data_IF_731291030883
#
_entry.id   IF_731291030883
#
_cell.length_a   1.000
_cell.length_b   1.000
_cell.length_c   1.000
_cell.angle_alpha   90.00
_cell.angle_beta   90.00
_cell.angle_gamma   90.00
#
_symmetry.space_group_name_H-M   'P 1'
#
loop_
_entity.id
_entity.type
_entity.pdbx_description
1 polymer ?
#
# COMPACT_ATOMS: atom_id res chain seq x y z
N UNK A 1 3.95 0.32 4.24
CA UNK A 1 3.17 0.04 2.86
C UNK A 1 2.22 -0.61 3.02
N UNK A 2 0.78 -0.97 2.87
CA UNK A 2 -0.41 -1.63 3.02
C UNK A 2 0.15 -2.72 2.36
N UNK A 3 -0.28 -4.35 2.60
CA UNK A 3 -0.03 -5.35 1.74
C UNK A 3 -1.53 -5.44 1.20
N UNK A 4 -1.85 -6.12 0.32
CA UNK A 4 -2.82 -6.14 -0.27
C UNK A 4 -3.66 -7.94 -0.76
N UNK A 5 -4.81 -7.96 -0.59
CA UNK A 5 -5.43 -9.17 -0.96
C UNK A 5 -6.70 -8.40 -1.43
N UNK A 6 -6.18 -8.39 -3.24
CA UNK A 6 -7.11 -8.81 -3.92
C UNK A 6 -7.96 -9.93 -3.91
N UNK A 7 -7.73 -11.15 -3.66
CA UNK A 7 -8.43 -11.87 -3.90
C UNK A 7 -7.60 -13.04 -5.25
N UNK A 8 -8.82 -14.03 -5.21
CA UNK A 8 -8.58 -14.98 -6.61
C UNK A 8 -9.28 -14.22 -7.79
N UNK A 9 -9.05 -14.86 -9.09
CA UNK A 9 -9.76 -13.92 -10.23
C UNK A 9 -11.45 -13.92 -9.98
N UNK A 10 -11.90 -12.75 -9.95
CA UNK A 10 -13.39 -12.38 -9.48
C UNK A 10 -14.26 -13.23 -11.18
N UNK A 11 -15.67 -13.67 -10.34
CA UNK A 11 -16.62 -14.02 -10.96
C UNK A 11 -17.38 -12.39 -11.54
N UNK A 12 -17.84 -12.75 -12.54
CA UNK A 12 -19.04 -11.89 -12.74
C UNK A 12 -20.49 -11.90 -12.23
N UNK A 13 -21.41 -11.35 -12.70
CA UNK A 13 -22.58 -11.57 -12.29
C UNK A 13 -23.67 -12.65 -12.63
N UNK A 14 -22.63 -13.52 -13.29
CA UNK A 14 -23.41 -15.01 -13.93
C UNK A 14 -22.70 -16.04 -13.58
N UNK A 15 -21.67 -15.33 -12.68
CA UNK A 15 -20.69 -16.63 -11.78
C UNK A 15 -19.62 -17.37 -12.31
N UNK A 16 -19.24 -16.85 -13.61
CA UNK A 16 -18.30 -17.40 -14.76
C UNK A 16 -16.73 -16.03 -14.29
N UNK A 17 -15.86 -16.65 -14.70
CA UNK A 17 -14.60 -15.75 -14.37
C UNK A 17 -14.85 -14.35 -15.52
N UNK A 18 -14.20 -13.73 -14.85
CA UNK A 18 -14.38 -12.11 -15.56
C UNK A 18 -13.25 -12.13 -16.39
N UNK A 19 -14.03 -11.75 -17.51
CA UNK A 19 -13.39 -11.42 -19.05
C UNK A 19 -13.21 -9.57 -18.65
N UNK A 20 -11.87 -9.28 -18.98
CA UNK A 20 -11.27 -8.04 -19.21
C UNK A 20 -11.26 -7.77 -20.81
N UNK A 21 -11.68 -7.89 -21.93
CA UNK A 21 -12.06 -7.26 -23.06
C UNK A 21 -11.18 -6.13 -22.89
N UNK A 22 -11.22 -5.34 -21.62
CA UNK A 22 -10.67 -3.91 -21.44
C UNK A 22 -10.27 -3.75 -19.96
N UNK A 23 -8.64 -3.79 -19.56
CA UNK A 23 -8.53 -3.25 -18.42
C UNK A 23 -9.01 -2.70 -17.46
N UNK A 24 -9.56 -1.67 -18.04
CA UNK A 24 -10.33 -0.57 -17.22
C UNK A 24 -11.63 -1.08 -16.51
N UNK A 25 -11.74 -2.29 -17.04
CA UNK A 25 -13.05 -3.35 -16.40
C UNK A 25 -13.07 -3.98 -15.40
N UNK A 26 -11.76 -4.42 -14.89
CA UNK A 26 -11.11 -4.59 -13.80
C UNK A 26 -11.07 -3.79 -12.22
N UNK A 27 -11.33 -2.52 -12.81
CA UNK A 27 -10.73 -1.36 -11.63
C UNK A 27 -12.15 -1.67 -10.42
N UNK A 28 -13.12 -1.45 -10.68
CA UNK A 28 -14.59 -1.92 -9.95
C UNK A 28 -14.68 -3.20 -8.86
N UNK A 29 -13.78 -4.60 -9.59
CA UNK A 29 -13.16 -5.84 -8.68
C UNK A 29 -12.16 -4.91 -8.23
N UNK A 30 -11.40 -4.67 -8.35
CA UNK A 30 -10.25 -3.96 -7.11
C UNK A 30 -11.09 -3.03 -6.37
N UNK A 31 -11.76 -2.31 -6.31
CA UNK A 31 -12.33 -1.15 -5.54
C UNK A 31 -13.43 -1.72 -4.51
N UNK A 32 -14.02 -2.71 -4.85
CA UNK A 32 -15.21 -3.33 -4.16
C UNK A 32 -13.84 -4.64 -2.86
N UNK A 33 -13.00 -4.59 -2.91
CA UNK A 33 -12.04 -5.80 -2.40
C UNK A 33 -11.09 -5.04 -2.02
N UNK A 34 -10.47 -4.02 -2.26
CA UNK A 34 -9.72 -3.27 -1.48
C UNK A 34 -9.69 -1.56 -1.27
N UNK A 35 -10.65 -1.29 -1.47
CA UNK A 35 -11.04 0.08 -1.20
C UNK A 35 -10.49 1.10 -2.18
N UNK A 36 -11.20 2.20 -1.87
CA UNK A 36 -10.37 3.30 -3.13
C UNK A 36 -9.07 4.03 -2.62
N UNK A 37 -7.88 3.04 -2.26
CA UNK A 37 -6.54 3.66 -1.69
C UNK A 37 -5.82 3.09 -3.55
N UNK A 38 -4.52 4.13 -3.35
CA UNK A 38 -3.85 3.60 -3.94
C UNK A 38 -2.69 2.05 -3.26
N UNK A 39 -2.47 1.31 -4.08
CA UNK A 39 -1.72 0.26 -3.92
C UNK A 39 -0.47 0.25 -2.94
N UNK A 40 -0.11 1.41 -3.26
CA UNK A 40 1.65 1.99 -3.43
C UNK A 40 1.37 3.07 -2.19
N UNK A 41 1.29 4.17 -2.26
CA UNK A 41 1.02 5.36 -1.60
C UNK A 41 -0.03 5.00 -0.63
N UNK A 42 -0.48 4.48 -0.47
CA UNK A 42 -1.97 4.24 0.24
C UNK A 42 -2.92 5.14 0.32
N UNK A 43 -2.45 6.57 -0.02
CA UNK A 43 -3.55 7.56 -0.62
C UNK A 43 -4.90 7.14 -0.44
N UNK A 44 -6.17 7.35 0.00
CA UNK A 44 -7.56 7.55 -0.39
C UNK A 44 -7.88 8.16 -1.94
N UNK A 45 -8.66 7.51 -2.90
CA UNK A 45 -8.42 8.61 -4.01
C UNK A 45 -9.82 8.88 -4.38
N UNK A 46 -10.76 8.91 -4.38
CA UNK A 46 -12.21 9.36 -4.56
C UNK A 46 -12.10 9.11 -5.63
N UNK A 47 -11.76 9.84 -6.58
CA UNK A 47 -11.84 10.19 -7.98
C UNK A 47 -10.58 10.13 -8.68
N UNK A 48 -10.30 9.48 -10.13
CA UNK A 48 -9.29 9.04 -10.85
C UNK A 48 -8.23 7.86 -10.39
N UNK A 49 -8.41 7.12 -9.21
CA UNK A 49 -7.81 5.53 -9.53
C UNK A 49 -7.82 5.25 -10.57
N UNK A 50 -6.48 4.31 -11.44
CA UNK A 50 -6.43 3.87 -12.26
C UNK A 50 -5.92 2.45 -12.30
N UNK A 51 -6.03 1.37 -12.90
CA UNK A 51 -5.94 -0.03 -12.95
C UNK A 51 -4.13 0.13 -13.40
N UNK A 52 -3.48 -0.16 -12.70
CA UNK A 52 -1.95 -0.40 -12.94
C UNK A 52 -1.69 -1.88 -13.50
N UNK A 53 -0.86 -1.79 -14.72
CA UNK A 53 -0.04 -3.26 -14.85
C UNK A 53 1.28 -3.25 -14.63
N UNK A 54 1.40 -4.45 -13.50
CA UNK A 54 2.78 -4.89 -12.59
C UNK A 54 3.40 -5.03 -14.12
N UNK A 55 3.44 -5.56 -14.85
CA UNK A 55 4.24 -5.82 -16.59
C UNK A 55 3.38 -4.91 -17.20
N UNK A 56 4.21 -3.90 -18.18
CA UNK A 56 3.82 -3.43 -18.87
C UNK A 56 3.31 -3.70 -19.90
N UNK A 57 1.69 -3.46 -20.48
CA UNK A 57 1.05 -3.86 -21.36
C UNK A 57 1.39 -4.28 -23.04
N UNK A 58 2.18 -3.33 -23.23
CA UNK A 58 3.06 -3.15 -24.31
C UNK A 58 4.12 -3.90 -24.59
N UNK A 59 4.94 -4.37 -23.76
CA UNK A 59 5.74 -5.63 -23.61
C UNK A 59 5.52 -6.91 -23.37
N UNK A 60 4.53 -6.96 -22.62
CA UNK A 60 3.76 -7.86 -22.29
C UNK A 60 2.25 -8.27 -22.47
N UNK A 61 1.64 -8.47 -24.19
CA UNK A 61 0.28 -8.44 -24.87
C UNK A 61 -0.75 -9.15 -24.11
N UNK A 62 0.07 -10.14 -23.53
CA UNK A 62 -0.86 -11.31 -23.12
C UNK A 62 -0.95 -11.22 -21.49
N UNK A 63 -0.39 -9.93 -20.69
CA UNK A 63 -1.06 -9.79 -19.43
C UNK A 63 -1.41 -8.77 -19.39
N UNK A 64 -2.21 -8.10 -20.24
CA UNK A 64 -2.98 -6.84 -20.39
C UNK A 64 -4.31 -6.86 -19.93
N UNK A 65 -4.66 -8.27 -19.79
CA UNK A 65 -6.02 -8.68 -19.22
C UNK A 65 -6.29 -9.51 -18.23
N UNK A 66 -4.95 -9.93 -17.67
CA UNK A 66 -4.39 -10.45 -16.44
C UNK A 66 -4.76 -9.65 -14.91
N UNK A 67 -6.10 -10.58 -14.10
CA UNK A 67 -6.03 -10.46 -12.82
C UNK A 67 -4.86 -10.06 -12.16
N UNK A 68 -3.79 -11.06 -11.92
CA UNK A 68 -2.79 -11.04 -11.10
C UNK A 68 -1.90 -9.92 -11.32
N UNK A 69 -1.67 -9.38 -12.93
CA UNK A 69 -1.18 -8.50 -13.41
C UNK A 69 -1.34 -6.87 -12.90
N UNK A 70 -2.41 -6.51 -12.54
CA UNK A 70 -3.30 -5.34 -12.29
C UNK A 70 -3.25 -4.79 -10.49
N UNK A 71 -2.98 -3.74 -10.45
CA UNK A 71 -3.35 -2.77 -9.10
C UNK A 71 -4.05 -1.60 -9.44
N UNK A 72 -4.46 -1.02 -8.25
CA UNK A 72 -5.14 0.25 -8.57
C UNK A 72 -3.77 1.00 -8.08
N UNK A 73 -4.05 2.25 -9.10
CA UNK A 73 -2.64 3.04 -8.84
C UNK A 73 -3.46 4.81 -8.69
N UNK A 74 -2.55 5.42 -8.13
CA UNK A 74 -3.56 7.11 -8.24
C UNK A 74 -2.39 7.82 -9.23
N UNK A 75 -2.88 9.07 -9.81
CA UNK A 75 -2.32 9.77 -10.64
C UNK A 75 -0.70 10.80 -10.29
N UNK A 76 -0.43 10.89 -8.91
CA UNK A 76 1.17 10.51 -8.84
C UNK A 76 1.99 9.71 -8.79
N UNK A 77 1.66 8.46 -8.39
CA UNK A 77 2.07 7.00 -8.93
C UNK A 77 2.62 6.98 -9.73
N UNK A 78 1.33 6.40 -10.80
CA UNK A 78 1.47 6.40 -12.23
C UNK A 78 2.15 7.10 -13.02
N UNK A 79 2.09 8.77 -13.05
CA UNK A 79 2.90 9.07 -13.53
C UNK A 79 4.69 9.71 -13.78
N UNK A 80 4.90 9.20 -12.40
CA UNK A 80 6.31 9.20 -11.79
C UNK A 80 6.64 7.58 -12.22
N UNK A 81 5.97 6.86 -12.36
CA UNK A 81 6.13 5.08 -12.97
C UNK A 81 7.43 5.17 -13.79
N UNK A 82 9.01 4.63 -13.54
CA UNK A 82 10.05 5.06 -14.55
C UNK A 82 9.85 4.09 -15.88
N UNK A 83 9.78 4.91 -16.82
CA UNK A 83 9.80 4.02 -18.22
C UNK A 83 11.31 3.47 -18.25
N UNK A 84 11.95 3.15 -17.67
CA UNK A 84 13.19 2.07 -17.55
C UNK A 84 13.25 0.97 -16.93
N UNK A 85 12.25 0.17 -17.43
CA UNK A 85 12.63 -0.78 -16.42
C UNK A 85 13.10 -1.94 -17.34
N UNK A 86 14.02 -2.80 -16.30
CA UNK A 86 14.40 -3.92 -16.30
C UNK A 86 13.88 -4.72 -16.93
N UNK A 87 14.29 -5.51 -18.32
CA UNK A 87 14.03 -7.10 -18.95
C UNK A 87 14.44 -8.24 -18.08
N UNK A 88 13.94 -8.09 -16.79
CA UNK A 88 14.35 -9.31 -15.80
C UNK A 88 13.25 -9.50 -14.74
N UNK A 89 13.10 -10.34 -13.93
CA UNK A 89 11.94 -10.91 -13.42
C UNK A 89 11.79 -9.75 -12.03
N UNK A 90 10.75 -9.38 -12.67
CA UNK A 90 10.05 -7.85 -12.06
C UNK A 90 9.42 -8.39 -10.50
N UNK A 91 9.47 -9.62 -10.28
CA UNK A 91 9.01 -10.15 -8.71
C UNK A 91 10.13 -10.61 -7.74
N UNK A 92 11.26 -10.60 -8.26
CA UNK A 92 12.79 -10.64 -7.92
C UNK A 92 13.17 -9.36 -7.06
N UNK A 93 13.23 -8.25 -8.23
CA UNK A 93 13.56 -6.88 -8.48
C UNK A 93 12.96 -5.85 -7.18
N UNK A 94 11.43 -6.19 -7.08
CA UNK A 94 10.99 -5.24 -6.68
C UNK A 94 9.54 -5.98 -5.57
N UNK A 95 9.46 -5.42 -4.40
CA UNK A 95 8.16 -5.70 -3.46
C UNK A 95 7.01 -5.22 -4.04
N UNK A 96 5.87 -6.43 -4.11
CA UNK A 96 4.62 -5.99 -4.54
C UNK A 96 3.99 -6.17 -3.79
N UNK A 97 2.65 -5.25 -3.26
CA UNK A 97 1.65 -4.93 -2.08
C UNK A 97 0.98 -6.55 -2.05
N UNK A 98 0.36 -6.95 -3.46
CA UNK A 98 -0.34 -8.08 -3.65
C UNK A 98 0.28 -9.48 -3.55
N UNK A 99 1.44 -9.33 -2.64
CA UNK A 99 2.34 -10.65 -3.22
C UNK A 99 3.18 -10.90 -1.72
N UNK A 100 3.93 -9.61 -1.35
CA UNK A 100 4.71 -9.39 -0.16
C UNK A 100 4.05 -8.66 0.98
N UNK A 101 4.27 -8.78 1.99
CA UNK A 101 3.81 -8.23 3.60
C UNK A 101 4.68 -7.09 3.31
N UNK A 102 4.10 -5.91 2.75
CA UNK A 102 5.09 -4.65 2.02
C UNK A 102 4.86 -4.16 3.80
N UNK A 103 4.77 -4.32 4.78
CA UNK A 103 4.91 -3.74 6.06
C UNK A 103 6.25 -4.17 6.51
N UNK A 104 6.37 -5.09 5.85
CA UNK A 104 7.88 -5.41 6.84
C UNK A 104 9.13 -4.56 5.48
N UNK A 105 8.72 -4.16 4.30
CA UNK A 105 9.41 -3.84 3.17
C UNK A 105 9.82 -2.31 3.75
N UNK A 106 8.77 -1.44 3.91
CA UNK A 106 8.44 0.03 3.81
C UNK A 106 7.83 0.66 5.06
N UNK A 107 8.95 1.65 5.25
CA UNK A 107 8.47 2.58 6.76
C UNK A 107 8.51 3.70 6.24
N UNK A 108 7.78 4.46 7.03
CA UNK A 108 7.90 6.22 7.05
C UNK A 108 8.69 6.55 8.25
N UNK A 109 9.83 7.32 8.90
CA UNK A 109 10.10 7.81 9.98
C UNK A 109 9.13 8.76 10.35
N UNK A 110 8.33 9.13 11.44
CA UNK A 110 7.43 9.84 12.20
C UNK A 110 8.24 11.17 12.45
N UNK A 111 9.53 11.05 12.90
CA UNK A 111 10.17 12.48 13.37
C UNK A 111 11.71 12.42 12.50
N UNK A 112 13.01 12.81 12.72
CA UNK A 112 14.08 13.30 12.21
C UNK A 112 14.70 13.67 10.92
N UNK A 113 15.11 13.72 9.87
CA UNK A 113 15.84 14.62 8.94
C UNK A 113 14.90 13.89 7.82
N UNK A 114 14.26 12.59 7.83
CA UNK A 114 13.45 11.80 7.08
C UNK A 114 12.33 11.90 7.47
N UNK A 115 12.27 12.62 8.50
CA UNK A 115 10.10 12.32 8.70
C UNK A 115 9.61 12.39 7.39
N UNK A 116 8.67 11.48 7.37
CA UNK A 116 7.39 11.72 6.46
C UNK A 116 8.33 10.95 5.20
N UNK A 117 8.82 10.39 5.12
CA UNK A 117 9.62 10.30 3.50
C UNK A 117 9.56 8.31 3.43
N UNK A 118 9.18 7.92 2.68
CA UNK A 118 8.88 6.40 2.32
C UNK A 118 10.71 5.95 2.55
N UNK A 119 10.94 5.25 3.29
CA UNK A 119 12.34 4.27 2.74
C UNK A 119 11.87 3.11 3.47
N UNK A 120 13.28 2.36 2.52
CA UNK A 120 12.92 0.64 3.49
C UNK A 120 13.09 0.63 4.43
N UNK A 121 12.34 -0.40 5.48
CA UNK A 121 12.53 -0.71 6.26
C UNK A 121 13.52 -1.01 6.97
N UNK A 122 14.25 -0.38 8.32
CA UNK A 122 15.60 -0.85 8.99
C UNK A 122 16.21 -2.06 9.29
N UNK A 123 14.87 -2.97 9.87
CA UNK A 123 15.57 -4.27 9.54
C UNK A 123 15.78 -5.11 8.43
N UNK A 124 15.63 -4.75 7.44
CA UNK A 124 15.64 -5.58 6.29
C UNK A 124 17.54 -5.57 6.31
N UNK A 125 17.37 -6.99 5.70
CA UNK A 125 18.68 -7.73 5.05
C UNK A 125 19.81 -6.15 3.92
N UNK A 126 21.26 -6.55 3.53
CA UNK A 126 21.54 -5.48 2.36
C UNK A 126 20.73 -6.26 1.06
N UNK A 127 20.12 -7.30 0.73
CA UNK A 127 20.02 -7.45 -0.41
C UNK A 127 17.91 -7.09 -1.02
N UNK A 128 17.42 -7.29 0.94
CA UNK A 128 16.24 -7.21 0.98
C UNK A 128 16.43 -5.50 0.33
N UNK A 129 16.71 -4.37 1.32
CA UNK A 129 16.90 -3.19 0.75
C UNK A 129 17.20 -2.89 0.00
N UNK A 130 18.20 -3.46 -1.06
CA UNK A 130 18.21 -2.82 -2.24
C UNK A 130 16.94 -3.24 -3.52
N UNK A 131 16.15 -4.15 -2.79
CA UNK A 131 14.77 -4.38 -3.37
C UNK A 131 13.89 -3.85 -3.24
N UNK A 132 14.15 -3.10 -1.80
CA UNK A 132 13.09 -2.16 -1.46
C UNK A 132 13.22 -0.67 -2.22
N UNK A 133 14.57 -0.34 -1.95
CA UNK A 133 14.90 0.96 -2.90
C UNK A 133 14.51 1.05 -4.30
N UNK A 134 14.86 -0.15 -4.71
CA UNK A 134 14.27 -0.06 -5.96
C UNK A 134 12.58 0.05 -6.36
N UNK A 135 12.13 -0.39 -5.62
CA UNK A 135 10.64 -0.50 -5.36
C UNK A 135 10.15 1.06 -5.06
N UNK A 136 10.87 1.84 -4.18
CA UNK A 136 10.75 3.79 -3.98
C UNK A 136 11.30 3.90 -5.27
N UNK A 137 12.41 3.36 -5.90
CA UNK A 137 12.56 4.34 -7.19
C UNK A 137 11.99 4.14 -8.16
N UNK A 138 11.47 3.30 -8.36
CA UNK A 138 10.66 3.01 -9.56
C UNK A 138 9.14 3.51 -9.78
N UNK A 139 8.79 3.78 -8.59
CA UNK A 139 7.38 5.10 -8.06
C UNK A 139 7.76 6.33 -7.31
N UNK A 140 9.03 6.52 -7.77
CA UNK A 140 9.37 7.52 -7.53
C UNK A 140 8.63 8.16 -5.68
N UNK A 141 8.51 7.02 -4.72
CA UNK A 141 7.36 6.87 -3.32
C UNK A 141 7.96 8.18 -2.34
N UNK A 142 8.98 8.35 -2.45
CA UNK A 142 10.24 9.41 -1.54
C UNK A 142 9.99 10.64 -1.66
N UNK A 143 9.48 10.92 -3.17
CA UNK A 143 9.52 12.57 -3.04
C UNK A 143 8.99 13.72 -1.96
N UNK A 144 9.37 14.68 -1.81
CA UNK A 144 8.63 15.76 -0.61
C UNK A 144 8.23 16.51 -1.49
N UNK A 145 8.89 17.86 -0.50
CA UNK A 145 8.87 19.04 -1.63
C UNK A 145 9.81 19.68 -2.25
N UNK A 146 9.89 20.23 -3.40
CA UNK A 146 10.90 21.15 -4.05
C UNK A 146 11.23 22.52 -3.45
N UNK A 147 12.21 23.12 -3.37
CA UNK A 147 11.61 24.32 -2.58
C UNK A 147 11.52 25.37 -3.35
N UNK A 148 11.25 25.03 -4.48
CA UNK A 148 10.28 25.74 -6.03
C UNK A 148 9.19 25.88 -5.98
N UNK A 149 8.32 24.78 -4.84
CA UNK A 149 6.80 25.06 -4.46
C UNK A 149 5.91 23.76 -5.54
N UNK A 150 7.35 22.78 -6.14
CA UNK A 150 6.45 21.71 -6.89
C UNK A 150 6.30 20.28 -5.72
N UNK A 151 5.42 20.33 -4.85
CA UNK A 151 4.89 19.64 -3.76
C UNK A 151 4.28 18.39 -4.56
N UNK A 152 5.23 17.00 -3.86
CA UNK A 152 4.63 15.70 -3.76
C UNK A 152 3.08 15.73 -3.40
N UNK A 153 2.29 15.53 -4.21
CA UNK A 153 0.45 15.70 -3.32
C UNK A 153 0.62 14.46 -2.27
N UNK A 154 1.37 12.86 -2.59
CA UNK A 154 1.44 12.06 -1.40
C UNK A 154 2.21 12.75 -0.49
N UNK A 155 3.11 13.15 -0.47
CA UNK A 155 3.82 13.54 0.60
C UNK A 155 2.96 14.76 1.47
N UNK A 156 2.63 15.50 0.73
CA UNK A 156 1.54 16.57 1.59
C UNK A 156 0.02 15.78 2.23
N UNK A 157 -0.34 15.13 1.49
CA UNK A 157 -1.31 14.29 2.34
C UNK A 157 -0.77 13.24 3.47
N UNK A 158 0.19 12.45 3.36
CA UNK A 158 0.78 11.77 3.74
C UNK A 158 1.15 13.10 5.66
N UNK A 159 1.44 13.61 5.59
CA UNK A 159 1.89 15.12 6.32
C UNK A 159 0.72 15.31 6.84
N UNK A 160 -0.88 15.81 6.14
CA UNK A 160 -1.69 15.96 6.82
C UNK A 160 -2.29 14.65 7.38
N UNK A 161 -1.84 13.75 7.20
CA UNK A 161 -2.82 12.03 8.10
C UNK A 161 -1.87 12.37 9.30
N UNK A 162 -0.09 12.31 9.25
CA UNK A 162 0.51 12.24 10.04
C UNK A 162 -0.33 12.87 11.44
N UNK A 163 -0.15 14.85 10.89
CA UNK A 163 -1.03 15.12 12.00
C UNK A 163 -2.16 15.11 12.62
N UNK A 164 -3.21 14.39 12.23
CA UNK A 164 -4.76 14.12 12.37
C UNK A 164 -4.47 13.30 13.20
N UNK A 165 -3.91 11.95 12.61
CA UNK A 165 -3.25 10.93 13.21
C UNK A 165 -2.90 10.90 15.10
N UNK A 166 -1.79 12.33 15.49
CA UNK A 166 -1.09 12.14 16.36
C UNK A 166 -1.55 12.93 17.43
N UNK A 167 -2.86 13.65 16.94
CA UNK A 167 -4.34 14.67 17.31
C UNK A 167 -5.13 13.64 17.76
N UNK A 168 -5.18 12.09 17.22
CA UNK A 168 -6.48 11.60 17.49
C UNK A 168 -5.33 10.29 18.68
N UNK A 169 -4.35 10.33 18.42
CA UNK A 169 -3.67 9.61 19.46
C UNK A 169 -3.76 10.42 20.90
N UNK A 170 -3.12 11.52 21.37
CA UNK A 170 -3.93 12.30 21.94
C UNK A 170 -4.85 12.13 22.79
N UNK A 171 -6.14 12.47 21.64
CA UNK A 171 -6.99 12.38 22.30
C UNK A 171 -8.14 11.14 22.83
N UNK A 172 -6.80 9.88 22.11
CA UNK A 172 -7.65 8.61 22.85
C UNK A 172 -6.43 8.39 24.21
N UNK A 173 -5.06 8.49 24.40
CA UNK A 173 -5.12 9.17 25.54
C UNK A 173 -5.40 9.83 26.72
N UNK A 174 -6.28 10.75 26.38
CA UNK A 174 -7.03 11.24 27.28
C UNK A 174 -8.41 10.74 27.38
N UNK A 175 -8.29 9.57 26.84
CA UNK A 175 -10.36 8.91 26.74
C UNK A 175 -11.23 10.21 25.82
N UNK A 176 -10.89 10.75 25.16
CA UNK A 176 -11.87 11.65 24.64
C UNK A 176 -12.17 11.07 23.22
N UNK A 177 -11.46 10.33 22.38
CA UNK A 177 -11.46 9.20 21.27
C UNK A 177 -11.58 8.25 21.45
N UNK A 178 -12.38 7.52 20.51
CA UNK A 178 -12.38 5.95 20.18
C UNK A 178 -11.74 5.36 19.36
N UNK A 179 -11.63 3.96 19.88
CA UNK A 179 -10.70 2.88 18.58
C UNK A 179 -11.72 3.30 17.08
N UNK A 180 -12.71 3.04 17.18
CA UNK A 180 -13.55 3.67 16.09
C UNK A 180 -13.72 5.02 15.39
N UNK A 181 -13.66 5.93 16.10
CA UNK A 181 -12.99 7.09 15.54
C UNK A 181 -11.81 7.17 14.59
N UNK A 182 -11.13 6.76 15.17
CA UNK A 182 -9.66 6.82 14.79
C UNK A 182 -9.61 6.18 13.47
N UNK A 183 -10.69 4.89 13.18
CA UNK A 183 -10.52 3.86 12.57
C UNK A 183 -11.19 4.52 10.93
N UNK A 184 -12.35 5.45 11.67
CA UNK A 184 -13.43 6.09 10.41
C UNK A 184 -12.52 7.25 9.94
N UNK A 185 -11.55 7.94 10.60
CA UNK A 185 -10.82 8.64 10.14
C UNK A 185 -9.86 8.25 9.29
N UNK A 186 -8.94 7.01 9.93
CA UNK A 186 -8.02 6.12 9.07
C UNK A 186 -8.50 5.94 7.65
N UNK A 187 -9.64 5.04 8.20
CA UNK A 187 -10.91 5.05 6.17
C UNK A 187 -10.52 5.73 5.18
N UNK A 188 -10.93 7.05 5.86
CA UNK A 188 -11.50 8.16 5.32
C UNK A 188 -9.77 8.90 5.04
N UNK A 189 -8.82 8.87 5.17
CA UNK A 189 -7.66 9.33 4.75
C UNK A 189 -6.64 8.39 3.64
N UNK A 190 -6.94 7.07 4.41
CA UNK A 190 -5.68 6.12 3.57
C UNK A 190 -4.65 5.94 4.46
N UNK A 191 -3.59 5.67 4.13
CA UNK A 191 -2.21 5.71 4.38
C UNK A 191 -1.43 4.58 6.08
N UNK A 192 -2.92 3.38 5.80
CA UNK A 192 -2.97 2.01 6.40
C UNK A 192 -1.62 2.14 7.24
N UNK A 193 0.00 2.36 7.17
CA UNK A 193 0.90 1.40 7.61
C UNK A 193 1.20 2.98 8.54
N UNK A 194 0.89 4.08 8.36
CA UNK A 194 0.85 5.29 9.20
C UNK A 194 -0.08 5.14 11.02
N UNK A 195 -1.35 4.49 9.99
CA UNK A 195 -2.39 4.26 11.56
C UNK A 195 -1.27 3.21 12.44
N UNK A 196 -1.61 2.11 11.31
CA UNK A 196 -0.52 0.94 12.03
C UNK A 196 0.71 1.35 13.11
N UNK A 197 1.85 2.25 12.37
CA UNK A 197 2.85 2.62 13.45
C UNK A 197 2.78 3.55 14.35
N UNK A 198 2.17 4.81 14.28
CA UNK A 198 1.20 5.22 15.33
C UNK A 198 0.59 5.03 16.59
N UNK A 199 0.07 3.68 16.34
CA UNK A 199 -1.27 3.05 17.27
C UNK A 199 -0.53 2.31 17.62
N UNK A 200 0.59 1.74 17.39
CA UNK A 200 1.43 -0.23 17.25
C UNK A 200 1.64 -0.31 19.02
N UNK A 201 1.43 0.74 20.12
CA UNK A 201 1.36 0.43 21.59
C UNK A 201 -0.32 0.40 21.55
N UNK A 202 -0.97 0.55 20.70
CA UNK A 202 -2.70 0.10 21.61
C UNK A 202 -3.12 -1.03 20.65
N UNK A 203 -3.42 -2.26 21.10
CA UNK A 203 -3.69 -3.35 20.86
C UNK A 203 -5.03 -3.02 20.51
N UNK A 204 -6.51 -2.36 21.24
CA UNK A 204 -7.52 -2.71 20.62
C UNK A 204 -7.48 -1.47 19.30
N UNK A 205 -6.82 -0.90 19.00
CA UNK A 205 -6.74 0.26 17.80
C UNK A 205 -6.18 -0.54 16.93
N UNK A 206 -5.16 -1.50 16.84
CA UNK A 206 -4.83 -2.30 15.62
C UNK A 206 -5.70 -2.93 15.46
N UNK A 207 -6.22 -3.71 16.25
CA UNK A 207 -7.25 -5.02 16.02
C UNK A 207 -8.08 -4.21 14.96
N UNK A 208 -9.19 -3.06 16.05
CA UNK A 208 -9.86 -2.57 14.68
C UNK A 208 -9.72 -1.97 13.31
N UNK A 209 -8.11 -1.51 13.09
CA UNK A 209 -7.63 -1.22 12.11
C UNK A 209 -7.56 -2.29 11.04
N UNK A 210 -6.97 -3.20 11.44
CA UNK A 210 -7.07 -4.88 10.70
C UNK A 210 -8.07 -5.33 10.51
N UNK A 211 -9.64 -5.51 11.33
CA UNK A 211 -10.25 -5.72 10.94
C UNK A 211 -11.19 -4.84 9.86
N UNK A 212 -11.36 -3.54 10.23
CA UNK A 212 -11.91 -2.50 9.41
C UNK A 212 -11.86 -2.84 7.87
N UNK A 213 -13.08 -3.15 7.53
CA UNK A 213 -13.79 -2.90 5.71
C UNK A 213 -12.78 -1.55 5.45
N UNK A 214 -12.53 -0.71 4.46
CA UNK A 214 -11.58 -1.19 3.58
C UNK A 214 -10.20 -2.30 3.38
N UNK A 215 -9.45 -1.63 4.85
CA UNK A 215 -8.44 -2.28 5.04
C UNK A 215 -8.23 -4.19 5.59
N UNK A 216 -9.16 -4.86 5.68
CA UNK A 216 -9.42 -5.79 5.59
C UNK A 216 -8.51 -6.86 4.46
N UNK A 217 -7.46 -7.27 5.76
CA UNK A 217 -5.92 -8.28 4.87
C UNK A 217 -6.44 -9.93 5.44
N UNK A 218 -6.14 -10.75 4.91
CA UNK A 218 -6.25 -12.08 5.49
C UNK A 218 -5.03 -11.99 6.56
N UNK A 219 -5.91 -11.50 8.01
CA UNK A 219 -5.32 -11.56 9.36
C UNK A 219 -4.45 -12.34 9.96
N UNK A 220 -4.90 -13.29 10.07
CA UNK A 220 -4.27 -14.73 10.38
C UNK A 220 -3.26 -15.32 9.29
N UNK A 221 -2.85 -15.27 8.52
CA UNK A 221 -2.26 -15.21 7.18
C UNK A 221 -1.09 -14.20 7.43
N UNK A 222 -0.91 -12.91 7.85
CA UNK A 222 -0.16 -11.57 8.03
C UNK A 222 -0.23 -11.29 8.87
N UNK A 223 -0.34 -11.48 10.10
CA UNK A 223 -0.09 -11.13 11.32
C UNK A 223 0.11 -12.25 12.18
N UNK A 224 0.92 -11.99 13.34
CA UNK A 224 0.90 -13.07 14.20
C UNK A 224 0.18 -12.61 15.60
N UNK A 225 -0.32 -13.44 16.58
CA UNK A 225 -1.62 -13.39 17.85
C UNK A 225 -0.95 -11.85 18.38
N UNK A 226 0.56 -11.65 18.46
CA UNK A 226 0.66 -10.17 19.05
C UNK A 226 0.55 -9.23 18.07
N UNK A 227 -0.28 -9.04 16.90
CA UNK A 227 -0.20 -8.03 15.36
C UNK A 227 1.06 -7.71 14.92
N UNK A 228 1.93 -8.39 15.20
CA UNK A 228 3.21 -7.88 14.07
C UNK A 228 3.39 -9.05 13.26
N UNK A 229 3.78 -7.85 12.09
CA UNK A 229 3.18 -8.34 10.92
C UNK A 229 4.24 -9.85 10.48
N UNK A 230 4.03 -10.39 9.37
CA UNK A 230 4.38 -12.11 9.20
C UNK A 230 4.98 -12.04 7.63
N UNK A 231 5.92 -12.68 7.64
CA UNK A 231 6.61 -12.78 6.13
C UNK A 231 5.43 -12.93 5.29
N UNK A 232 5.34 -13.24 3.75
CA UNK A 232 3.95 -14.52 2.92
C UNK A 232 5.03 -14.92 2.43
N UNK A 233 6.29 -15.35 1.94
CA UNK A 233 6.54 -16.02 1.55
C UNK A 233 7.75 -17.03 1.93
N UNK A 234 7.62 -17.38 3.33
CA UNK A 234 8.25 -18.20 4.07
C UNK A 234 8.45 -19.66 3.29
N UNK A 235 10.00 -19.79 3.30
CA UNK A 235 10.66 -20.53 2.80
C UNK A 235 11.25 -20.31 1.52
N UNK A 236 10.97 -19.38 0.62
CA UNK A 236 11.61 -18.48 -0.55
C UNK A 236 12.73 -18.10 0.06
N UNK A 237 14.04 -17.89 -0.97
CA UNK A 237 14.80 -17.09 -0.34
C UNK A 237 15.04 -15.98 -0.13
N UNK A 238 13.76 -14.91 -0.44
CA UNK A 238 13.23 -13.75 0.73
C UNK A 238 11.92 -13.73 0.76
N UNK A 239 11.69 -14.29 2.01
CA UNK A 239 10.79 -14.61 2.47
C UNK A 239 9.49 -13.54 3.35
N UNK A 240 9.76 -12.35 2.31
CA UNK A 240 9.17 -11.08 2.66
C UNK A 240 7.43 -11.09 1.77
#
# INVERSE_FOLDING_TARGET
MRPIDKGTWPLNKKGAKACFNHWRNAKQYLEERTGCYCHLCEMRVNNALAVEHIKPKDSYPRLSACWTNFLLICTPCNSRKSKSLLAVPYRHHYYWPHINNTLLAFHTPLAGDNAMVVNAHPSLSPSQKQKADATIKLYALDKTTTVTGDSDRRYLERQLTISMALERLEEYADNRATAAAIVDLAVSRGFFSLWMAIFSDYREVVEALLDARPFCQNRTAWFSAALAPLPRNQGQADPL
#
